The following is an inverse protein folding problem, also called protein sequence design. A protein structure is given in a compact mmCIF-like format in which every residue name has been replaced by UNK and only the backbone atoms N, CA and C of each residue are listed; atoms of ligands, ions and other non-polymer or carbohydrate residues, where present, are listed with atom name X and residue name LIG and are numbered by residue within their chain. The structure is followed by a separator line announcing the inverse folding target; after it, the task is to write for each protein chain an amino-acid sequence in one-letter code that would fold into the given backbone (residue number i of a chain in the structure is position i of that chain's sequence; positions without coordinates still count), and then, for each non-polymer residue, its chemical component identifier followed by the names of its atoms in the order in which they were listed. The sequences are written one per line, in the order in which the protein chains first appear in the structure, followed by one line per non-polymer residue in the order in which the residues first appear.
data_IF_358572875751
#
_entry.id   IF_358572875751
#
_cell.length_a   1.000
_cell.length_b   1.000
_cell.length_c   1.000
_cell.angle_alpha   90.00
_cell.angle_beta   90.00
_cell.angle_gamma   90.00
#
_symmetry.space_group_name_H-M   'P 1'
#
loop_
_entity.id
_entity.type
_entity.pdbx_description
1 polymer ?
#
# COMPACT_ATOMS: atom_id res chain seq x y z
N UNK A 1 0.46 -1.53 3.21
CA UNK A 1 2.38 -2.21 2.11
C UNK A 1 2.37 -1.07 1.36
N UNK A 2 3.96 -1.33 1.59
CA UNK A 2 4.47 -0.15 0.75
C UNK A 2 5.72 -0.22 0.02
N UNK A 3 5.89 0.28 -1.11
CA UNK A 3 7.53 0.00 -2.11
C UNK A 3 8.21 1.28 -1.33
N UNK A 4 9.85 0.55 -0.92
CA UNK A 4 10.61 1.02 -0.41
C UNK A 4 10.79 2.49 -0.99
N UNK A 5 10.83 2.95 -2.06
CA UNK A 5 11.14 4.55 -2.79
C UNK A 5 9.85 5.46 -2.37
N UNK A 6 8.51 4.65 -2.05
CA UNK A 6 7.41 4.99 -1.40
C UNK A 6 7.69 5.51 -0.10
N UNK A 7 8.25 4.15 1.23
CA UNK A 7 7.94 4.28 1.99
C UNK A 7 9.02 6.07 2.53
N UNK A 8 9.98 6.04 2.11
CA UNK A 8 11.12 7.69 2.12
C UNK A 8 9.77 8.47 2.06
N UNK A 9 8.98 8.60 1.22
CA UNK A 9 7.89 9.98 1.02
C UNK A 9 6.62 9.73 1.85
N UNK A 10 6.57 8.65 2.45
CA UNK A 10 5.30 8.51 3.51
C UNK A 10 6.32 8.92 4.78
N UNK A 11 7.44 8.60 5.02
CA UNK A 11 8.61 9.08 6.10
C UNK A 11 8.44 10.47 6.32
N UNK A 12 9.09 11.34 4.80
CA UNK A 12 9.55 12.21 4.89
C UNK A 12 8.02 13.24 5.40
N UNK A 13 6.73 12.70 4.78
CA UNK A 13 5.36 13.72 5.16
C UNK A 13 5.25 13.43 6.30
N UNK A 14 5.78 12.30 7.21
CA UNK A 14 4.86 12.48 8.73
C UNK A 14 6.02 13.26 9.71
N UNK A 15 7.51 13.17 9.36
CA UNK A 15 8.66 14.21 9.59
C UNK A 15 8.35 15.59 9.43
N UNK A 16 7.70 15.85 8.98
CA UNK A 16 7.81 17.10 8.31
C UNK A 16 6.52 17.72 8.98
N UNK A 17 5.11 17.14 9.00
CA UNK A 17 4.27 17.46 9.94
C UNK A 17 4.61 17.28 11.30
N UNK A 18 5.11 16.61 12.13
CA UNK A 18 5.72 16.57 13.55
C UNK A 18 6.94 17.06 13.81
N UNK A 19 7.20 17.11 12.49
CA UNK A 19 8.74 18.42 13.58
C UNK A 19 9.78 17.21 14.16
N UNK A 20 9.26 16.02 13.45
CA UNK A 20 10.28 15.07 14.26
C UNK A 20 10.81 13.54 13.29
N UNK A 21 11.94 12.97 13.84
CA UNK A 21 12.51 12.28 12.66
C UNK A 21 12.21 10.75 13.81
N UNK A 22 11.64 9.90 12.83
CA UNK A 22 11.15 8.71 12.96
C UNK A 22 12.42 7.75 13.02
N UNK A 23 12.92 7.49 14.48
CA UNK A 23 13.75 6.50 14.76
C UNK A 23 13.56 5.11 15.06
N UNK A 24 12.52 4.72 15.08
CA UNK A 24 11.94 3.06 15.75
C UNK A 24 10.42 2.93 14.86
N UNK A 25 10.49 1.45 14.75
CA UNK A 25 9.57 1.47 13.80
C UNK A 25 8.10 1.04 14.11
N UNK A 26 7.95 1.21 16.11
CA UNK A 26 7.07 1.85 16.71
C UNK A 26 7.09 3.11 17.31
N UNK A 27 6.67 4.27 17.73
CA UNK A 27 6.60 4.77 18.04
C UNK A 27 5.06 5.95 17.79
N UNK A 28 4.75 6.99 18.80
CA UNK A 28 4.08 7.96 19.63
C UNK A 28 4.55 9.10 18.96
N UNK A 29 3.87 9.83 18.48
CA UNK A 29 4.35 11.44 17.91
C UNK A 29 3.23 12.40 18.48
N UNK A 30 3.54 13.48 18.88
CA UNK A 30 2.38 14.64 19.36
C UNK A 30 3.32 15.99 18.94
N UNK A 31 1.85 16.90 18.40
CA UNK A 31 2.54 17.90 18.38
C UNK A 31 1.04 19.21 18.45
N UNK A 32 0.92 19.53 19.26
CA UNK A 32 -0.56 20.41 20.06
C UNK A 32 -1.27 19.27 20.23
N UNK A 33 -2.33 19.58 19.52
CA UNK A 33 -3.68 17.99 19.61
C UNK A 33 -3.15 16.83 18.42
N UNK A 34 -2.92 17.18 17.81
CA UNK A 34 -2.34 16.14 16.75
C UNK A 34 -1.48 15.11 17.21
N UNK A 35 -1.73 13.56 17.47
CA UNK A 35 -1.25 12.51 17.92
C UNK A 35 -1.09 11.33 16.82
N UNK A 36 0.03 10.84 17.04
CA UNK A 36 -0.07 9.98 15.59
C UNK A 36 0.76 8.51 16.25
N UNK A 37 0.38 7.61 15.91
CA UNK A 37 0.78 6.08 15.93
C UNK A 37 0.91 5.32 15.01
N UNK A 38 2.52 5.21 15.11
CA UNK A 38 3.18 4.58 14.03
C UNK A 38 3.76 3.08 14.32
N UNK A 39 3.48 2.32 12.74
CA UNK A 39 4.15 1.25 13.75
C UNK A 39 4.67 0.40 11.93
N UNK A 40 5.70 -0.07 11.65
CA UNK A 40 6.21 -0.41 10.46
C UNK A 40 7.09 -1.71 10.96
N UNK A 41 6.00 -2.86 10.25
CA UNK A 41 7.03 -3.90 10.08
C UNK A 41 6.56 -5.11 8.83
N UNK A 42 7.06 -6.17 9.06
CA UNK A 42 7.16 -7.10 8.01
C UNK A 42 5.80 -7.81 7.67
N UNK A 43 5.41 -8.23 6.49
CA UNK A 43 4.09 -8.50 6.40
C UNK A 43 4.47 -9.44 4.54
N UNK A 44 4.17 -10.74 4.61
CA UNK A 44 4.32 -11.46 3.50
C UNK A 44 5.43 -11.03 2.22
N UNK A 45 6.68 -10.90 3.66
CA UNK A 45 8.27 -10.32 3.05
C UNK A 45 8.34 -9.09 2.35
N UNK A 46 6.97 -8.50 2.50
CA UNK A 46 7.13 -6.65 1.90
C UNK A 46 7.52 -5.64 3.89
N UNK A 47 7.12 -4.61 3.45
CA UNK A 47 7.15 -3.68 4.30
C UNK A 47 5.57 -3.44 4.25
N UNK A 48 4.76 -3.41 5.63
CA UNK A 48 3.58 -2.62 5.79
C UNK A 48 3.67 -1.60 7.06
N UNK A 49 3.09 -0.89 6.92
CA UNK A 49 3.28 0.54 7.97
C UNK A 49 1.63 0.80 8.32
N UNK A 50 1.36 0.70 9.75
CA UNK A 50 -0.28 1.04 9.87
C UNK A 50 -0.05 2.45 10.88
N UNK A 51 -1.13 3.51 10.59
CA UNK A 51 -0.91 4.85 10.88
C UNK A 51 -1.99 4.90 11.87
N UNK A 52 -2.57 5.36 12.92
CA UNK A 52 -3.45 5.82 13.73
C UNK A 52 -3.34 7.14 13.84
N UNK A 53 -4.26 8.13 13.78
CA UNK A 53 -3.49 9.33 14.21
C UNK A 53 -5.37 10.49 13.23
N UNK A 54 -5.32 11.41 14.76
CA UNK A 54 -6.42 12.44 14.57
C UNK A 54 -6.22 13.41 13.41
N UNK A 55 -4.93 13.60 12.74
CA UNK A 55 -4.53 14.77 12.15
C UNK A 55 -5.21 14.23 10.87
N UNK A 56 -6.24 15.27 10.43
CA UNK A 56 -6.84 14.96 9.18
C UNK A 56 -6.05 15.84 7.94
N UNK A 57 -5.19 16.35 8.64
CA UNK A 57 -4.41 17.40 7.44
C UNK A 57 -3.49 16.07 6.59
N UNK A 58 -2.86 15.65 8.27
CA UNK A 58 -1.87 14.01 7.65
C UNK A 58 -2.46 13.28 6.54
N UNK A 59 -3.58 13.04 7.18
CA UNK A 59 -4.52 12.03 6.22
C UNK A 59 -4.52 12.47 4.67
N UNK A 60 -4.55 13.64 4.56
CA UNK A 60 -5.07 14.33 3.61
C UNK A 60 -3.51 14.31 2.38
N UNK A 61 -2.89 14.61 3.03
CA UNK A 61 -1.09 14.58 2.99
C UNK A 61 -0.63 13.71 2.35
N UNK A 62 -0.87 12.60 3.34
CA UNK A 62 -0.64 10.94 2.88
C UNK A 62 -1.48 10.48 1.38
N UNK A 63 -2.98 10.82 1.30
CA UNK A 63 -3.71 10.28 0.02
C UNK A 63 -3.07 11.40 -1.13
N UNK A 64 -2.47 12.23 -1.02
CA UNK A 64 -1.82 13.07 -2.05
C UNK A 64 -0.84 12.76 -2.63
N UNK A 65 0.17 12.05 -1.85
CA UNK A 65 0.88 10.82 -2.62
C UNK A 65 0.65 10.07 -3.59
N UNK A 66 -0.56 9.16 -3.22
CA UNK A 66 -0.72 8.37 -4.45
C UNK A 66 -0.36 6.95 -4.49
N UNK A 67 0.02 6.54 -3.02
CA UNK A 67 0.72 5.31 -3.05
C UNK A 67 -0.04 4.01 -3.51
N UNK A 68 0.98 3.56 -3.91
CA UNK A 68 0.31 2.38 -4.42
C UNK A 68 1.04 0.98 -3.70
N UNK A 69 0.32 -0.62 -3.48
CA UNK A 69 0.99 -1.74 -2.73
C UNK A 69 1.68 -2.24 -3.97
N UNK A 70 2.56 -3.00 -3.63
CA UNK A 70 3.36 -4.12 -4.26
C UNK A 70 2.41 -4.74 -5.34
N UNK A 71 2.73 -5.21 -6.53
CA UNK A 71 2.33 -5.76 -7.42
C UNK A 71 1.91 -7.48 -6.85
N UNK A 72 0.58 -8.01 -6.97
CA UNK A 72 0.76 -9.30 -6.55
C UNK A 72 2.13 -10.26 -7.09
N UNK A 73 2.56 -10.13 -8.31
CA UNK A 73 3.43 -11.02 -8.94
C UNK A 73 4.82 -10.49 -8.41
N UNK A 74 5.04 -9.71 -7.76
CA UNK A 74 5.55 -8.71 -6.57
C UNK A 74 5.84 -9.68 -5.15
N UNK A 75 4.53 -9.76 -4.31
CA UNK A 75 4.50 -10.23 -3.07
C UNK A 75 4.78 -12.03 -3.36
N UNK A 76 4.45 -12.23 -4.21
CA UNK A 76 4.14 -13.74 -4.81
C UNK A 76 5.13 -14.26 -5.56
N UNK A 77 6.66 -13.88 -5.76
CA UNK A 77 7.12 -14.17 -7.38
C UNK A 77 7.27 -15.71 -7.48
N UNK A 78 6.86 -17.03 -6.67
CA UNK A 78 7.01 -17.94 -7.23
C UNK A 78 5.85 -18.97 -7.67
N UNK A 79 5.26 -17.84 -8.04
CA UNK A 79 3.55 -18.46 -8.02
C UNK A 79 3.09 -17.85 -9.27
N UNK A 80 2.60 -18.81 -9.78
CA UNK A 80 1.78 -18.69 -11.29
C UNK A 80 0.60 -17.94 -11.19
N UNK A 81 0.29 -16.81 -12.05
CA UNK A 81 -0.65 -16.43 -12.46
C UNK A 81 -1.85 -16.92 -11.92
N UNK A 82 -2.43 -17.99 -12.98
CA UNK A 82 -3.32 -19.01 -12.88
C UNK A 82 -3.47 -19.62 -11.47
N UNK A 83 -2.61 -19.55 -10.48
CA UNK A 83 -2.39 -19.89 -8.78
C UNK A 83 -3.46 -18.91 -8.26
N UNK A 84 -3.17 -17.69 -8.71
CA UNK A 84 -4.04 -16.47 -8.22
C UNK A 84 -5.91 -16.86 -8.37
N UNK A 85 -6.45 -17.46 -8.95
CA UNK A 85 -7.88 -17.43 -9.46
C UNK A 85 -8.48 -17.85 -8.34
N UNK A 86 -8.07 -18.78 -7.68
CA UNK A 86 -9.11 -19.37 -6.41
C UNK A 86 -9.11 -18.06 -5.07
N UNK A 87 -8.08 -17.07 -4.87
CA UNK A 87 -8.19 -16.39 -3.76
C UNK A 87 -8.07 -16.63 -2.72
N UNK A 88 -7.34 -17.90 -2.26
CA UNK A 88 -7.72 -18.69 -1.49
C UNK A 88 -6.12 -18.71 -0.61
N UNK A 89 -6.26 -18.42 1.20
CA UNK A 89 -5.44 -18.76 1.99
C UNK A 89 -4.49 -17.46 2.29
N UNK A 90 -3.05 -17.12 1.94
CA UNK A 90 -2.40 -16.31 1.93
C UNK A 90 -2.81 -15.08 0.98
N UNK A 91 -3.07 -15.33 0.07
CA UNK A 91 -2.95 -14.49 -1.45
C UNK A 91 -4.74 -13.79 -1.20
N UNK A 92 -5.48 -14.74 -0.86
CA UNK A 92 -6.61 -14.14 -0.49
C UNK A 92 -6.69 -12.95 1.07
N UNK A 93 -5.92 -13.30 1.66
CA UNK A 93 -5.48 -12.14 3.17
C UNK A 93 -4.62 -11.50 2.43
N UNK A 94 -3.88 -11.50 1.52
CA UNK A 94 -3.06 -10.39 1.11
C UNK A 94 -4.35 -9.40 0.08
N UNK A 95 -4.76 -10.01 -0.42
CA UNK A 95 -5.66 -9.27 -1.90
C UNK A 95 -6.49 -8.61 -0.80
N UNK A 96 -7.59 -8.87 0.39
CA UNK A 96 -8.22 -8.06 1.33
C UNK A 96 -7.77 -6.94 1.95
N UNK A 97 -6.61 -7.32 2.59
CA UNK A 97 -6.12 -6.18 3.34
C UNK A 97 -5.18 -5.49 2.82
N UNK A 98 -4.64 -5.54 1.66
CA UNK A 98 -3.45 -4.57 1.00
C UNK A 98 -4.10 -4.08 -0.70
N UNK A 99 -4.14 -4.59 -1.14
CA UNK A 99 -4.38 -4.67 -2.86
C UNK A 99 -6.26 -4.27 -3.23
N UNK A 100 -6.96 -5.02 -2.21
CA UNK A 100 -8.63 -4.43 -2.59
C UNK A 100 -8.80 -2.94 -2.32
N UNK A 101 -8.40 -2.59 -1.14
CA UNK A 101 -8.38 -1.24 -0.51
C UNK A 101 -8.56 0.04 -1.66
N UNK A 102 -6.79 -0.22 -2.23
CA UNK A 102 -6.45 0.62 -3.45
C UNK A 102 -7.10 0.15 -4.79
N UNK A 103 -7.00 -1.41 -5.38
CA UNK A 103 -7.65 -2.07 -6.10
C UNK A 103 -9.07 -1.26 -6.87
N UNK A 104 -9.93 -1.38 -5.27
CA UNK A 104 -11.40 -0.93 -5.32
C UNK A 104 -12.08 0.52 -5.42
N UNK A 105 -10.99 1.39 -5.11
CA UNK A 105 -11.11 2.81 -5.58
C UNK A 105 -11.07 3.52 -6.97
N UNK A 106 -10.40 2.72 -7.62
CA UNK A 106 -10.00 3.05 -8.83
C UNK A 106 -11.14 2.85 -9.83
N UNK A 107 -10.94 3.52 -10.69
CA UNK A 107 -12.44 3.86 -12.10
C UNK A 107 -11.85 2.44 -12.96
N UNK A 108 -13.10 1.96 -13.77
CA UNK A 108 -12.76 0.95 -14.63
C UNK A 108 -11.49 1.40 -15.31
N UNK A 109 -11.31 3.06 -15.70
CA UNK A 109 -10.59 3.61 -17.19
C UNK A 109 -8.94 3.52 -15.85
N UNK A 110 -8.90 4.00 -15.19
CA UNK A 110 -8.15 4.13 -14.58
C UNK A 110 -7.40 2.56 -14.09
N UNK A 111 -8.20 1.93 -13.88
CA UNK A 111 -7.29 0.20 -13.93
C UNK A 111 -6.82 -0.01 -14.79
N UNK A 112 -7.52 -0.19 -16.24
CA UNK A 112 -7.05 -0.16 -17.55
C UNK A 112 -5.61 1.00 -17.35
N UNK A 113 -5.47 1.73 -17.33
CA UNK A 113 -4.14 2.81 -17.42
C UNK A 113 -3.53 2.37 -16.43
N UNK A 114 -3.69 1.95 -15.62
CA UNK A 114 -2.53 1.17 -14.54
C UNK A 114 -2.23 0.17 -15.18
N UNK A 115 -2.69 -0.99 -15.67
CA UNK A 115 -2.21 -2.09 -16.02
C UNK A 115 -1.52 -2.12 -17.35
N UNK A 116 -1.56 -1.18 -18.29
CA UNK A 116 -0.98 -0.39 -19.25
C UNK A 116 0.47 0.00 -18.96
N UNK A 117 0.80 0.46 -17.90
CA UNK A 117 1.69 1.49 -17.47
C UNK A 117 2.82 0.90 -17.03
N UNK A 118 2.18 -0.83 -16.48
CA UNK A 118 3.15 -1.48 -15.68
C UNK A 118 3.61 -2.69 -16.17
N UNK A 119 3.52 -2.49 -17.34
CA UNK A 119 4.01 -3.39 -18.21
C UNK A 119 4.08 -4.57 -18.01
N UNK A 120 3.05 -5.28 -18.13
CA UNK A 120 2.40 -6.33 -17.08
C UNK A 120 2.33 -7.46 -18.01
N UNK A 121 2.17 -8.85 -17.60
CA UNK A 121 2.30 -10.05 -18.61
C UNK A 121 0.46 -9.72 -18.92
N UNK A 122 0.16 -10.51 -20.16
CA UNK A 122 -1.13 -10.05 -20.78
C UNK A 122 -2.32 -11.02 -19.32
N UNK A 123 -1.44 -12.18 -18.89
CA UNK A 123 -2.07 -13.00 -18.08
C UNK A 123 -2.87 -12.34 -16.58
N UNK A 124 -1.54 -11.51 -15.95
CA UNK A 124 -1.71 -10.35 -14.78
C UNK A 124 -2.93 -9.49 -15.41
N UNK A 125 -2.65 -8.86 -16.31
CA UNK A 125 -3.25 -7.68 -16.83
C UNK A 125 -5.18 -8.12 -16.84
N UNK A 126 -5.36 -9.62 -17.33
CA UNK A 126 -6.58 -10.04 -17.65
C UNK A 126 -6.94 -10.71 -15.92
N UNK A 127 -6.46 -10.85 -14.85
CA UNK A 127 -6.72 -11.43 -14.02
C UNK A 127 -6.85 -9.92 -12.90
N UNK A 128 -6.20 -9.13 -13.00
CA UNK A 128 -6.82 -7.95 -12.24
C UNK A 128 -7.69 -7.11 -12.68
N UNK A 129 -8.12 -7.09 -13.98
CA UNK A 129 -8.95 -6.28 -14.87
C UNK A 129 -10.61 -7.22 -14.05
N UNK A 130 -10.19 -9.03 -14.16
CA UNK A 130 -11.57 -9.19 -13.72
C UNK A 130 -11.66 -9.27 -12.37
N UNK A 131 -10.51 -9.24 -11.48
CA UNK A 131 -11.00 -9.32 -9.65
C UNK A 131 -11.05 -8.11 -9.25
N UNK A 132 -12.35 -7.18 -9.85
CA UNK A 132 -12.40 -5.74 -9.24
C UNK A 132 -12.85 -5.39 -7.83
#
# INVERSE_FOLDING_TARGET
MIKSDELAKLVDTIEERFNKKITSNKAIYSLKNSTLHYYQFKEFGQTAVDIITNDNNLIDNIYALYLEPPLPSTVFPNRDVETFGSLQGDIEAWWSIYWHPFWGRLSLEKKKHYVEQKNLSNELKEFLLLHN
#
